data_IF_223614070804
#
_entry.id   IF_223614070804
#
_cell.length_a   1.000
_cell.length_b   1.000
_cell.length_c   1.000
_cell.angle_alpha   90.00
_cell.angle_beta   90.00
_cell.angle_gamma   90.00
#
_symmetry.space_group_name_H-M   'P 1'
#
loop_
_entity.id
_entity.type
_entity.pdbx_description
1 polymer ?
#
# COMPACT_ATOMS: atom_id res chain seq x y z
N UNK A 1 -0.73 -23.10 3.37
CA UNK A 1 -2.38 -22.25 3.02
C UNK A 1 -1.49 -21.93 1.76
N UNK A 2 -0.46 -22.35 1.27
CA UNK A 2 -0.20 -22.52 0.05
C UNK A 2 -0.71 -23.35 -1.18
N UNK A 3 -0.63 -25.08 -0.30
CA UNK A 3 -1.74 -25.66 -0.81
C UNK A 3 -3.20 -25.39 -1.54
N UNK A 4 -4.11 -24.48 -1.11
CA UNK A 4 -5.38 -24.15 -1.36
C UNK A 4 -5.25 -23.22 -2.31
N UNK A 5 -4.16 -22.05 -2.17
CA UNK A 5 -3.80 -21.44 -3.51
C UNK A 5 -3.97 -21.62 -4.57
N UNK A 6 -2.64 -22.73 -4.27
CA UNK A 6 -2.62 -23.73 -6.26
C UNK A 6 -3.53 -24.33 -6.13
N UNK A 7 -4.36 -25.12 -5.64
CA UNK A 7 -5.87 -25.66 -5.80
C UNK A 7 -6.62 -25.05 -6.64
N UNK A 8 -7.31 -23.26 -5.87
CA UNK A 8 -7.82 -22.45 -6.44
C UNK A 8 -7.27 -22.05 -8.01
N UNK A 9 -6.32 -21.38 -7.91
CA UNK A 9 -5.43 -21.48 -9.25
C UNK A 9 -5.42 -22.34 -10.45
N UNK A 10 -5.11 -23.31 -10.12
CA UNK A 10 -5.69 -25.04 -10.90
C UNK A 10 -6.81 -24.97 -11.60
N UNK A 11 -7.91 -24.54 -10.48
CA UNK A 11 -9.43 -24.81 -11.35
C UNK A 11 -10.26 -23.60 -12.04
N UNK A 12 -9.25 -22.11 -11.49
CA UNK A 12 -9.28 -21.08 -12.87
C UNK A 12 -9.24 -21.41 -13.55
N UNK A 13 -10.23 -20.43 -14.47
CA UNK A 13 -9.97 -19.97 -16.33
C UNK A 13 -9.12 -19.17 -16.02
N UNK A 14 -8.62 -19.11 -17.48
CA UNK A 14 -7.80 -17.30 -18.03
C UNK A 14 -8.27 -16.39 -17.60
N UNK A 15 -10.33 -16.30 -17.90
CA UNK A 15 -10.34 -15.19 -17.51
C UNK A 15 -10.80 -14.81 -15.93
N UNK A 16 -11.25 -15.84 -15.66
CA UNK A 16 -11.15 -15.88 -13.78
C UNK A 16 -9.60 -15.51 -12.95
N UNK A 17 -8.61 -16.38 -13.95
CA UNK A 17 -7.39 -15.36 -13.63
C UNK A 17 -7.31 -13.88 -13.83
N UNK A 18 -7.37 -13.78 -14.96
CA UNK A 18 -7.07 -11.95 -15.53
C UNK A 18 -8.07 -10.98 -14.88
N UNK A 19 -9.28 -11.40 -14.55
CA UNK A 19 -10.59 -10.72 -13.64
C UNK A 19 -9.93 -10.40 -12.28
N UNK A 20 -9.04 -10.70 -11.72
CA UNK A 20 -8.33 -10.83 -10.50
C UNK A 20 -7.18 -10.17 -10.25
N UNK A 21 -6.38 -9.68 -11.35
CA UNK A 21 -5.88 -8.80 -11.92
C UNK A 21 -5.89 -7.14 -11.62
N UNK A 22 -7.30 -7.01 -11.69
CA UNK A 22 -7.97 -5.59 -11.18
C UNK A 22 -8.88 -5.32 -10.18
N UNK A 23 -9.52 -4.35 -9.88
CA UNK A 23 -10.40 -3.93 -9.00
C UNK A 23 -11.74 -4.49 -10.03
N UNK A 24 -12.47 -4.54 -9.39
CA UNK A 24 -13.81 -4.62 -9.74
C UNK A 24 -14.90 -2.93 -10.08
N UNK A 25 -14.65 -2.06 -8.75
CA UNK A 25 -15.09 -0.70 -8.82
C UNK A 25 -13.84 -0.20 -7.98
N UNK A 26 -14.37 1.31 -7.12
CA UNK A 26 -13.37 2.16 -6.73
C UNK A 26 -12.86 1.52 -5.73
N UNK A 27 -13.47 0.08 -5.07
CA UNK A 27 -12.90 -0.06 -3.26
C UNK A 27 -12.71 -1.88 -3.87
N UNK A 28 -13.19 -2.14 -4.57
CA UNK A 28 -13.68 -3.39 -4.77
C UNK A 28 -12.62 -4.69 -5.39
N UNK A 29 -12.15 -5.49 -4.96
CA UNK A 29 -11.85 -6.82 -5.68
C UNK A 29 -12.91 -7.42 -6.92
N UNK A 30 -12.90 -8.11 -7.81
CA UNK A 30 -13.36 -9.25 -8.24
C UNK A 30 -13.64 -10.45 -7.09
N UNK A 31 -14.64 -11.26 -7.66
CA UNK A 31 -15.31 -12.26 -6.95
C UNK A 31 -15.02 -13.55 -7.52
N UNK A 32 -14.98 -14.67 -7.73
CA UNK A 32 -15.09 -16.00 -8.21
C UNK A 32 -16.03 -17.08 -7.00
N UNK A 33 -17.22 -16.39 -7.73
CA UNK A 33 -18.08 -16.96 -6.88
C UNK A 33 -18.32 -18.52 -7.21
N UNK A 34 -18.27 -19.07 -8.10
CA UNK A 34 -17.81 -20.66 -8.27
C UNK A 34 -16.73 -21.47 -7.48
N UNK A 35 -15.46 -20.66 -7.33
CA UNK A 35 -14.86 -20.95 -6.49
C UNK A 35 -14.14 -20.84 -5.05
N UNK A 36 -15.53 -20.00 -4.58
CA UNK A 36 -16.04 -19.39 -3.30
C UNK A 36 -14.71 -18.27 -3.45
N UNK A 37 -14.41 -17.73 -3.90
CA UNK A 37 -13.42 -16.35 -3.83
C UNK A 37 -14.55 -15.25 -3.63
N UNK A 38 -14.33 -14.24 -2.14
CA UNK A 38 -14.83 -13.58 -1.78
C UNK A 38 -14.58 -12.26 -2.26
N UNK A 39 -15.21 -11.14 -2.54
CA UNK A 39 -14.89 -9.62 -3.02
C UNK A 39 -14.17 -8.98 -1.47
N UNK A 40 -12.66 -8.27 -2.09
CA UNK A 40 -11.91 -8.32 -0.94
C UNK A 40 -12.52 -6.67 -1.15
N UNK A 41 -13.22 -6.09 0.17
CA UNK A 41 -12.94 -4.82 -0.18
C UNK A 41 -11.74 -4.04 0.91
N UNK A 42 -11.14 -2.74 0.24
CA UNK A 42 -10.21 -2.17 0.36
C UNK A 42 -10.81 -0.35 0.82
N UNK A 43 -10.43 0.01 1.80
CA UNK A 43 -10.47 1.47 2.12
C UNK A 43 -9.29 2.42 2.81
N UNK A 44 -9.40 3.62 2.15
CA UNK A 44 -8.43 4.59 3.07
C UNK A 44 -8.55 4.64 4.23
N UNK A 45 -7.57 4.98 5.22
CA UNK A 45 -6.11 5.76 4.23
C UNK A 45 -5.37 5.72 6.11
N UNK A 46 -4.51 6.73 5.82
CA UNK A 46 -3.29 6.79 6.99
C UNK A 46 -3.66 6.98 8.22
N UNK A 47 -5.04 7.84 8.59
CA UNK A 47 -5.70 8.65 9.63
C UNK A 47 -6.96 8.42 9.95
N UNK A 48 -7.30 7.05 9.76
CA UNK A 48 -8.97 6.79 9.80
C UNK A 48 -9.50 6.14 8.50
N UNK A 49 -10.35 5.01 9.23
CA UNK A 49 -10.99 4.11 7.84
C UNK A 49 -12.20 4.87 7.09
N UNK A 50 -12.12 5.60 6.33
CA UNK A 50 -13.10 6.30 5.50
C UNK A 50 -14.11 5.52 4.78
N UNK A 51 -13.88 4.61 4.62
CA UNK A 51 -14.64 4.01 3.52
C UNK A 51 -15.43 3.91 2.14
N UNK A 52 -16.21 3.68 1.63
CA UNK A 52 -16.28 3.53 0.01
C UNK A 52 -17.22 4.30 -0.05
N UNK A 53 -18.03 5.09 0.79
CA UNK A 53 -19.55 6.08 0.54
C UNK A 53 -18.79 7.65 1.21
N UNK A 54 -17.32 7.84 1.06
CA UNK A 54 -17.25 9.17 1.50
C UNK A 54 -17.92 10.18 2.54
N UNK A 55 -18.24 11.39 2.28
CA UNK A 55 -18.81 11.67 3.28
C UNK A 55 -20.12 11.32 3.59
N UNK A 56 -21.23 11.06 2.76
CA UNK A 56 -22.03 10.22 3.23
C UNK A 56 -22.22 8.88 3.89
N UNK A 57 -21.39 8.07 4.28
CA UNK A 57 -20.68 7.02 5.14
C UNK A 57 -20.84 7.13 6.16
N UNK A 58 -21.07 5.87 7.20
CA UNK A 58 -20.98 6.02 8.64
C UNK A 58 -19.82 6.87 9.09
N UNK A 59 -19.62 7.59 10.44
CA UNK A 59 -18.78 7.95 11.01
C UNK A 59 -17.44 7.11 11.10
N UNK A 60 -16.40 7.51 11.50
CA UNK A 60 -15.09 6.95 11.65
C UNK A 60 -14.28 7.99 12.28
N UNK A 61 -13.56 6.84 13.17
CA UNK A 61 -12.56 7.72 14.04
C UNK A 61 -11.44 8.07 13.43
N UNK A 62 -11.22 9.71 13.37
CA UNK A 62 -10.20 10.64 12.89
C UNK A 62 -9.27 10.68 13.75
N UNK A 63 -7.65 9.83 13.77
CA UNK A 63 -6.85 9.84 14.53
C UNK A 63 -5.67 10.90 13.87
N UNK A 64 -4.84 11.36 14.81
CA UNK A 64 -3.80 12.24 14.90
C UNK A 64 -3.35 11.75 12.70
N UNK A 65 -2.88 12.62 12.23
CA UNK A 65 -2.07 12.57 10.66
C UNK A 65 -0.55 11.84 11.69
N UNK A 66 0.01 11.77 9.89
CA UNK A 66 1.37 10.59 10.33
C UNK A 66 2.18 11.43 10.89
N UNK A 67 2.34 12.61 10.48
CA UNK A 67 3.79 13.57 11.26
C UNK A 67 3.42 13.85 12.57
N UNK A 68 2.33 13.94 13.01
CA UNK A 68 2.06 13.88 14.65
C UNK A 68 2.28 12.85 15.53
N UNK A 69 1.74 11.91 14.44
CA UNK A 69 2.03 10.31 15.17
C UNK A 69 3.54 10.21 15.38
N UNK A 70 4.30 10.67 14.01
CA UNK A 70 5.82 10.66 14.20
C UNK A 70 6.54 11.27 15.12
N UNK A 71 5.64 12.28 15.73
CA UNK A 71 6.45 13.13 16.77
C UNK A 71 6.16 12.42 18.00
N UNK A 72 5.29 11.42 18.25
CA UNK A 72 5.29 11.08 19.54
C UNK A 72 6.61 10.17 19.84
N UNK A 73 7.48 9.79 18.90
CA UNK A 73 8.64 8.76 18.82
C UNK A 73 7.82 7.44 19.73
N UNK A 74 7.24 7.11 19.66
CA UNK A 74 6.01 6.07 20.70
C UNK A 74 5.35 4.61 20.27
N UNK A 75 6.19 3.45 19.84
CA UNK A 75 5.92 2.86 18.90
C UNK A 75 4.76 2.24 19.74
N UNK A 76 4.55 1.75 20.99
CA UNK A 76 3.59 1.60 21.78
C UNK A 76 2.39 2.50 21.61
N UNK A 77 2.23 3.34 21.33
CA UNK A 77 1.54 4.18 21.11
C UNK A 77 0.43 4.18 19.92
N UNK A 78 1.56 4.27 18.86
CA UNK A 78 1.23 4.07 17.62
C UNK A 78 0.52 2.27 17.08
N UNK A 79 1.36 1.41 17.73
CA UNK A 79 0.35 -0.25 18.13
C UNK A 79 -0.63 -0.11 18.50
N UNK A 80 -0.76 0.76 19.61
CA UNK A 80 -3.10 1.17 20.20
C UNK A 80 -3.65 1.76 19.24
N UNK A 81 -2.94 2.61 18.38
CA UNK A 81 -3.91 3.50 16.96
C UNK A 81 -4.24 2.80 15.79
N UNK A 82 -3.11 1.55 15.68
CA UNK A 82 -3.72 0.33 14.69
C UNK A 82 -4.69 -0.16 15.30
N UNK A 83 -4.54 -0.59 16.21
CA UNK A 83 -5.87 -1.45 17.04
C UNK A 83 -7.17 -0.67 16.97
N UNK A 84 -7.34 0.64 16.95
CA UNK A 84 -8.30 1.18 16.99
C UNK A 84 -8.65 1.45 15.08
N UNK A 85 -8.21 1.77 14.60
CA UNK A 85 -7.98 1.41 13.16
C UNK A 85 -8.50 0.17 12.56
N UNK A 86 -8.00 -0.98 13.28
CA UNK A 86 -8.53 -2.10 12.62
C UNK A 86 -9.99 -2.52 13.13
N UNK A 87 -10.24 -2.02 14.52
CA UNK A 87 -12.30 -2.06 14.84
C UNK A 87 -12.53 -1.43 13.77
N UNK A 88 -12.23 -0.05 13.15
CA UNK A 88 -12.81 1.17 11.88
C UNK A 88 -12.81 0.35 10.83
N UNK A 89 -12.06 -0.03 10.02
CA UNK A 89 -11.99 -0.87 9.35
C UNK A 89 -12.70 -2.22 9.35
N UNK A 90 -12.78 -2.61 10.04
CA UNK A 90 -13.98 -4.02 10.50
C UNK A 90 -15.66 -3.61 10.26
N UNK A 91 -15.55 -2.65 11.32
CA UNK A 91 -16.82 -1.28 11.29
C UNK A 91 -17.51 -1.39 9.79
N UNK A 92 -16.69 -0.48 8.78
CA UNK A 92 -16.94 -0.25 7.56
C UNK A 92 -16.81 -1.72 6.08
N UNK A 93 -17.22 -2.64 7.12
CA UNK A 93 -16.87 -3.90 6.16
C UNK A 93 -16.02 -4.16 5.38
N UNK A 94 -14.95 -3.47 5.63
CA UNK A 94 -13.44 -3.78 4.86
C UNK A 94 -12.45 -4.68 5.60
N UNK A 95 -11.44 -4.72 4.49
CA UNK A 95 -10.48 -6.08 5.11
C UNK A 95 -8.90 -5.33 4.65
N UNK A 96 -8.64 -4.37 3.71
CA UNK A 96 -7.39 -3.86 3.70
C UNK A 96 -7.27 -2.27 4.30
N UNK A 97 -6.75 -2.08 5.57
CA UNK A 97 -6.74 0.09 4.81
C UNK A 97 -5.45 0.23 4.35
N UNK A 98 -5.92 1.31 3.38
CA UNK A 98 -4.64 1.88 2.69
C UNK A 98 -3.64 2.77 3.18
N UNK A 99 -2.56 2.46 4.03
CA UNK A 99 -2.08 2.48 5.61
C UNK A 99 -0.81 2.00 5.89
N UNK A 100 0.06 2.17 6.48
CA UNK A 100 0.43 3.76 6.60
C UNK A 100 0.67 4.41 5.01
N UNK A 101 1.26 5.70 5.28
CA UNK A 101 1.57 5.93 4.23
C UNK A 101 3.67 6.43 5.22
N UNK A 102 4.37 6.23 4.03
CA UNK A 102 5.71 6.60 4.41
C UNK A 102 6.67 6.91 3.66
N UNK A 103 6.06 8.34 2.81
CA UNK A 103 7.19 8.80 1.76
C UNK A 103 7.92 9.59 2.58
N UNK A 104 9.18 10.17 2.17
CA UNK A 104 9.77 10.74 3.26
C UNK A 104 10.03 12.36 2.76
N UNK A 105 10.13 13.01 4.20
CA UNK A 105 9.70 14.80 3.90
C UNK A 105 11.31 15.07 3.37
N UNK A 106 11.22 15.16 2.38
CA UNK A 106 12.66 15.07 1.61
C UNK A 106 12.53 17.09 1.33
N UNK A 107 11.73 17.76 1.09
CA UNK A 107 11.35 19.13 1.27
C UNK A 107 10.25 19.16 1.96
N UNK A 108 10.07 20.12 2.85
CA UNK A 108 9.12 20.49 3.77
C UNK A 108 7.62 21.15 3.07
N UNK A 109 7.85 21.63 1.60
CA UNK A 109 6.77 21.94 1.00
C UNK A 109 5.51 20.93 0.39
N UNK A 110 6.05 19.58 0.30
CA UNK A 110 5.48 18.36 0.10
C UNK A 110 4.16 18.56 0.37
N UNK A 111 3.07 18.34 -0.71
CA UNK A 111 1.70 18.61 0.18
C UNK A 111 1.03 17.54 1.02
N UNK A 112 1.90 16.27 0.99
CA UNK A 112 1.35 15.01 1.90
C UNK A 112 2.43 14.60 2.70
N UNK A 113 3.31 15.67 3.14
CA UNK A 113 4.27 15.20 3.94
C UNK A 113 3.49 15.36 5.30
N UNK A 114 2.04 16.10 5.70
CA UNK A 114 1.06 15.86 7.05
C UNK A 114 0.73 14.15 7.35
N UNK A 115 0.38 13.75 6.46
CA UNK A 115 0.21 11.87 6.62
C UNK A 115 1.40 11.09 6.12
N UNK A 116 2.63 11.31 5.77
CA UNK A 116 3.74 10.67 6.32
C UNK A 116 4.41 10.87 7.84
N UNK A 117 5.62 9.96 7.88
CA UNK A 117 6.13 10.55 9.63
C UNK A 117 7.22 11.26 9.63
N UNK A 118 8.25 11.24 9.11
CA UNK A 118 9.74 11.51 8.69
C UNK A 118 9.99 12.14 7.89
N UNK A 119 11.46 12.79 7.50
CA UNK A 119 12.59 13.08 6.89
C UNK A 119 13.68 11.98 7.03
N UNK A 120 13.31 11.10 8.55
CA UNK A 120 14.36 10.16 8.83
C UNK A 120 13.61 9.06 8.34
N UNK A 121 14.58 7.74 8.21
CA UNK A 121 14.08 6.32 7.34
C UNK A 121 13.62 5.13 8.35
N UNK A 122 14.81 5.59 9.22
CA UNK A 122 14.62 4.21 10.33
C UNK A 122 13.25 4.21 11.30
N UNK A 123 13.05 5.91 11.66
CA UNK A 123 12.14 6.31 12.62
C UNK A 123 10.75 6.16 11.74
N UNK A 124 10.58 6.55 10.91
CA UNK A 124 9.44 5.99 9.57
C UNK A 124 9.65 4.58 9.59
N UNK A 125 10.29 4.25 9.40
CA UNK A 125 9.73 2.53 9.35
C UNK A 125 9.48 1.56 10.83
N UNK A 126 10.37 2.16 11.71
CA UNK A 126 9.99 2.02 12.80
C UNK A 126 8.52 2.19 13.57
N UNK A 127 7.89 3.20 13.29
CA UNK A 127 6.54 3.95 13.22
C UNK A 127 6.07 3.19 12.63
N UNK A 128 6.05 2.88 10.85
CA UNK A 128 5.30 2.01 10.29
C UNK A 128 5.29 0.59 10.69
N UNK A 129 5.87 -0.07 11.11
CA UNK A 129 6.08 -1.34 11.55
C UNK A 129 5.33 -1.32 13.03
N UNK A 130 4.90 -0.79 13.80
CA UNK A 130 4.40 -0.68 14.69
C UNK A 130 2.59 -0.26 14.35
N UNK A 131 2.53 0.39 13.75
CA UNK A 131 1.35 1.15 13.07
C UNK A 131 0.67 -0.43 12.43
N UNK A 132 1.26 -0.90 11.18
CA UNK A 132 1.18 -2.19 10.55
C UNK A 132 0.86 -3.51 11.76
N UNK A 133 1.62 -3.73 12.46
CA UNK A 133 1.30 -4.64 13.62
C UNK A 133 0.15 -4.38 14.38
N UNK A 134 -0.37 -3.34 14.94
CA UNK A 134 -1.28 -3.18 15.53
C UNK A 134 -2.88 -3.71 14.61
N UNK A 135 -2.55 -2.72 12.96
CA UNK A 135 -3.83 -3.03 12.45
C UNK A 135 -4.06 -4.43 12.08
N UNK A 136 -2.85 -5.10 11.54
CA UNK A 136 -2.73 -6.49 11.30
C UNK A 136 -2.99 -7.58 12.24
N UNK A 137 -2.83 -7.56 14.03
CA UNK A 137 -2.80 -8.39 14.60
C UNK A 137 -4.14 -8.27 15.41
N UNK A 138 -4.99 -7.38 14.76
CA UNK A 138 -6.21 -6.90 15.16
C UNK A 138 -7.14 -7.50 14.39
N UNK A 139 -6.84 -8.03 12.92
CA UNK A 139 -7.51 -8.76 11.71
C UNK A 139 -7.83 -7.98 10.94
N UNK A 140 -7.06 -6.55 10.45
CA UNK A 140 -7.23 -5.78 9.32
C UNK A 140 -5.69 -5.76 8.78
N UNK A 141 -6.03 -5.91 7.18
CA UNK A 141 -4.74 -6.06 6.50
C UNK A 141 -4.05 -4.69 6.11
N UNK A 142 -2.74 -4.23 6.33
CA UNK A 142 -2.28 -2.82 5.95
C UNK A 142 -1.22 -3.00 4.61
N UNK A 143 -1.77 -1.94 3.80
CA UNK A 143 -1.18 -1.64 2.86
C UNK A 143 -0.28 -0.12 2.79
N UNK A 144 0.85 -0.52 2.87
CA UNK A 144 2.19 0.60 2.62
C UNK A 144 2.14 1.00 1.66
N UNK A 145 2.16 2.40 1.83
CA UNK A 145 2.65 3.44 0.49
C UNK A 145 3.32 4.77 0.50
N UNK A 146 3.85 5.24 -0.57
CA UNK A 146 3.12 4.84 -1.88
C UNK A 146 4.80 4.61 -2.07
N UNK A 147 5.14 3.04 -2.93
CA UNK A 147 6.03 2.78 -2.98
C UNK A 147 6.98 2.85 -4.96
N UNK A 148 7.68 3.89 -4.81
CA UNK A 148 8.40 4.44 -4.16
C UNK A 148 9.14 6.13 -4.79
N UNK A 149 9.53 6.58 -3.84
CA UNK A 149 10.22 8.37 -4.35
C UNK A 149 8.73 8.95 -4.81
N UNK A 150 7.06 8.79 -4.09
CA UNK A 150 6.38 9.95 -4.19
C UNK A 150 6.28 11.17 -3.49
N UNK A 151 7.56 11.70 -3.02
CA UNK A 151 7.77 12.75 -2.18
C UNK A 151 7.47 14.66 -2.50
N UNK A 152 6.27 14.51 -3.80
CA UNK A 152 6.20 15.55 -4.10
C UNK A 152 4.60 15.60 -4.84
N UNK A 153 3.99 15.94 -4.59
CA UNK A 153 2.73 16.35 -5.68
C UNK A 153 2.43 17.22 -7.10
N UNK A 154 3.45 17.81 -6.71
CA UNK A 154 3.54 18.77 -8.45
C UNK A 154 4.02 17.49 -9.51
N UNK A 155 3.32 17.42 -10.55
CA UNK A 155 2.86 16.51 -11.48
C UNK A 155 3.29 15.21 -11.12
N UNK A 156 2.87 14.56 -10.39
CA UNK A 156 3.10 12.93 -9.58
C UNK A 156 3.03 12.03 -10.49
N UNK A 157 1.81 12.45 -11.45
CA UNK A 157 1.60 11.32 -12.55
C UNK A 157 2.63 11.12 -13.66
N UNK A 158 3.42 12.18 -13.85
CA UNK A 158 4.49 12.52 -14.65
C UNK A 158 6.18 12.46 -14.56
N UNK A 159 6.24 13.11 -12.95
CA UNK A 159 7.41 13.29 -13.08
C UNK A 159 8.13 12.14 -12.60
N UNK A 160 9.70 12.61 -12.69
CA UNK A 160 10.77 11.40 -12.86
C UNK A 160 11.37 11.79 -11.81
N UNK A 161 11.71 11.10 -10.44
CA UNK A 161 12.18 10.95 -9.69
C UNK A 161 13.74 10.65 -9.93
N UNK A 162 14.44 11.25 -10.37
CA UNK A 162 16.17 11.22 -10.89
C UNK A 162 17.16 10.87 -9.38
N UNK A 163 17.16 9.61 -8.82
CA UNK A 163 17.64 9.58 -7.91
C UNK A 163 18.73 7.99 -7.67
N UNK A 164 19.84 8.71 -7.48
CA UNK A 164 20.57 7.47 -7.85
C UNK A 164 21.37 6.31 -6.87
N UNK A 165 21.57 5.45 -6.87
CA UNK A 165 21.80 3.96 -6.11
C UNK A 165 21.47 4.07 -4.65
N UNK A 166 22.46 4.92 -4.32
CA UNK A 166 22.66 5.26 -2.42
C UNK A 166 21.92 5.70 -2.11
N UNK A 167 20.98 6.73 -2.46
CA UNK A 167 19.88 7.63 -1.60
C UNK A 167 18.67 6.81 -1.91
N UNK A 168 18.56 6.06 -3.21
CA UNK A 168 17.38 4.88 -3.05
C UNK A 168 17.24 3.73 -2.08
N UNK A 169 18.30 3.65 -2.39
CA UNK A 169 18.61 2.14 -0.85
C UNK A 169 18.20 3.01 0.56
N UNK A 170 19.04 4.03 1.07
CA UNK A 170 19.48 4.20 2.24
C UNK A 170 18.41 5.06 2.73
N UNK A 171 17.24 5.77 2.35
CA UNK A 171 16.81 6.88 2.55
C UNK A 171 15.23 6.47 2.02
N UNK A 172 15.13 5.89 0.87
CA UNK A 172 13.59 6.28 0.10
C UNK A 172 12.95 4.82 0.28
N UNK A 173 13.54 3.46 -0.05
CA UNK A 173 13.51 2.35 0.06
C UNK A 173 13.75 1.78 1.70
N UNK A 174 13.91 2.25 3.12
CA UNK A 174 14.62 1.77 3.88
C UNK A 174 13.41 1.78 4.85
N UNK A 175 12.22 2.38 4.85
CA UNK A 175 11.34 2.64 5.86
C UNK A 175 10.38 1.34 5.16
N UNK A 176 10.43 1.41 4.02
CA UNK A 176 9.64 -0.25 3.66
C UNK A 176 9.93 -1.53 3.93
N UNK A 177 11.56 -1.26 3.70
CA UNK A 177 12.61 -2.37 3.87
C UNK A 177 12.54 -3.23 5.54
N UNK A 178 12.47 -2.22 6.58
CA UNK A 178 12.13 -1.87 7.83
C UNK A 178 10.86 -2.45 8.01
N UNK A 179 9.93 -1.95 7.30
CA UNK A 179 8.28 -2.80 7.79
C UNK A 179 7.85 -4.01 6.88
N UNK A 180 8.50 -3.81 5.80
CA UNK A 180 7.93 -5.53 5.65
C UNK A 180 8.96 -6.69 6.36
N UNK A 181 10.14 -6.30 6.62
CA UNK A 181 11.09 -7.24 7.50
C UNK A 181 9.99 -7.59 9.13
N UNK A 182 9.65 -6.39 9.79
CA UNK A 182 9.07 -6.34 10.76
C UNK A 182 7.71 -6.85 11.00
N UNK A 183 7.09 -6.29 10.20
CA UNK A 183 5.33 -6.04 10.25
C UNK A 183 4.93 -6.66 9.41
N UNK A 184 5.48 -7.05 7.73
CA UNK A 184 4.99 -7.93 6.96
C UNK A 184 3.14 -7.27 6.69
N UNK A 185 3.29 -6.03 6.06
CA UNK A 185 1.77 -5.90 5.61
C UNK A 185 1.74 -6.81 4.83
N UNK A 186 0.47 -6.74 4.38
CA UNK A 186 -0.54 -7.40 3.43
C UNK A 186 0.19 -7.24 2.16
N UNK A 187 -0.33 -5.85 1.99
CA UNK A 187 0.25 -5.31 0.42
C UNK A 187 0.97 -4.10 0.61
N UNK A 188 1.36 -3.71 -0.16
CA UNK A 188 2.40 -2.53 -0.87
C UNK A 188 1.62 -1.58 -1.96
N UNK A 189 1.53 -0.36 -2.00
CA UNK A 189 0.75 0.52 -3.31
C UNK A 189 1.96 0.76 -3.69
N UNK A 190 1.83 0.66 -5.46
CA UNK A 190 3.05 1.47 -6.13
C UNK A 190 2.81 3.21 -6.32
N UNK A 191 3.60 3.63 -6.01
CA UNK A 191 3.60 5.44 -6.41
C UNK A 191 3.02 5.59 -7.72
N UNK A 192 2.94 6.79 -7.92
CA UNK A 192 2.02 7.58 -9.92
C UNK A 192 3.70 7.62 -10.33
N UNK A 193 4.43 7.99 -9.53
CA UNK A 193 5.82 9.12 -10.25
C UNK A 193 6.64 7.68 -11.13
N UNK A 194 7.59 8.48 -11.66
CA UNK A 194 8.35 7.60 -12.49
C UNK A 194 9.71 7.65 -11.42
N UNK A 195 10.78 6.50 -11.27
CA UNK A 195 11.93 6.47 -10.61
C UNK A 195 12.79 6.07 -11.96
N UNK A 196 13.68 6.99 -12.07
CA UNK A 196 14.85 7.08 -13.48
C UNK A 196 14.47 6.87 -14.55
N UNK A 197 13.31 7.53 -14.74
CA UNK A 197 12.54 7.46 -16.38
C UNK A 197 11.46 6.24 -16.68
N UNK A 198 11.09 5.65 -15.37
CA UNK A 198 10.38 3.84 -15.69
C UNK A 198 9.32 4.66 -14.20
N UNK A 199 7.83 3.89 -15.01
CA UNK A 199 6.57 4.34 -13.89
C UNK A 199 6.75 3.40 -12.63
N UNK A 200 6.76 3.86 -11.36
CA UNK A 200 6.83 3.08 -10.37
C UNK A 200 6.27 1.38 -10.16
N UNK A 201 4.61 1.54 -10.59
CA UNK A 201 4.07 0.24 -11.18
C UNK A 201 4.67 -0.41 -12.45
N UNK A 202 5.64 -0.01 -12.79
CA UNK A 202 6.57 -0.98 -13.90
C UNK A 202 7.68 -0.98 -13.71
N UNK A 203 8.37 -1.13 -12.91
CA UNK A 203 9.30 -0.87 -12.44
C UNK A 203 10.12 -1.83 -11.71
N UNK A 204 10.63 -3.02 -12.70
CA UNK A 204 10.78 -4.48 -12.74
C UNK A 204 12.35 -4.34 -11.05
N UNK A 205 12.69 -3.09 -11.25
CA UNK A 205 14.27 -2.84 -10.35
C UNK A 205 13.53 -3.09 -8.91
N UNK A 206 12.49 -2.17 -8.92
CA UNK A 206 11.66 -1.83 -7.54
C UNK A 206 10.62 -2.96 -6.77
N UNK A 207 9.80 -2.99 -8.05
CA UNK A 207 8.53 -4.12 -7.62
C UNK A 207 9.35 -5.76 -7.77
N UNK A 208 10.24 -5.78 -8.53
CA UNK A 208 10.68 -7.38 -8.51
C UNK A 208 11.73 -7.69 -8.18
N UNK A 209 12.90 -7.39 -8.79
CA UNK A 209 14.26 -7.39 -8.02
C UNK A 209 14.30 -7.72 -6.62
N UNK A 210 14.24 -6.10 -5.81
CA UNK A 210 13.83 -5.86 -5.10
C UNK A 210 13.33 -5.97 -3.98
N UNK A 211 11.90 -6.19 -4.22
CA UNK A 211 10.72 -6.09 -3.50
C UNK A 211 10.54 -7.62 -2.93
N UNK A 212 9.93 -8.13 -4.70
CA UNK A 212 9.92 -9.59 -4.12
C UNK A 212 11.25 -10.63 -4.46
N UNK A 213 11.99 -10.39 -4.85
CA UNK A 213 13.22 -11.00 -5.00
C UNK A 213 14.36 -11.32 -4.11
N UNK A 214 15.26 -9.64 -3.75
CA UNK A 214 15.44 -9.78 -2.49
C UNK A 214 15.24 -9.23 -1.02
N UNK A 215 14.27 -9.25 -0.69
CA UNK A 215 13.65 -9.04 0.30
C UNK A 215 12.46 -10.10 0.66
N UNK A 216 11.79 -10.68 -0.85
CA UNK A 216 11.12 -11.58 0.01
C UNK A 216 9.41 -11.31 -0.04
N UNK A 217 9.35 -9.99 -0.42
CA UNK A 217 7.91 -10.10 -0.20
C UNK A 217 6.43 -10.63 -0.96
N UNK A 218 5.78 -11.74 0.16
CA UNK A 218 4.64 -12.51 -0.06
C UNK A 218 3.46 -11.51 0.01
N UNK A 219 3.20 -10.86 0.02
CA UNK A 219 2.11 -9.79 -0.46
C UNK A 219 1.26 -9.38 -1.57
N UNK A 220 0.38 -8.32 -1.56
CA UNK A 220 0.26 -8.02 -2.97
C UNK A 220 0.63 -6.81 -3.34
N UNK A 221 1.27 -6.57 -3.95
CA UNK A 221 1.25 -5.09 -4.80
C UNK A 221 -0.01 -4.54 -5.29
N UNK A 222 -0.34 -3.53 -5.22
CA UNK A 222 -1.41 -3.17 -6.02
C UNK A 222 -1.22 -1.54 -6.67
N UNK A 223 -1.50 -1.01 -7.51
CA UNK A 223 -1.62 0.37 -8.22
C UNK A 223 -2.27 1.55 -6.96
N UNK A 224 -1.32 2.56 -7.18
CA UNK A 224 -2.11 3.51 -6.71
C UNK A 224 -3.02 4.21 -7.71
N UNK A 225 -4.20 4.82 -7.51
CA UNK A 225 -5.69 4.51 -8.16
C UNK A 225 -5.67 5.66 -8.99
N UNK A 226 -5.89 4.29 -10.53
CA UNK A 226 -5.48 4.98 -11.77
C UNK A 226 -3.77 5.02 -12.27
N UNK A 227 -3.08 4.72 -11.32
CA UNK A 227 -1.42 4.30 -11.06
C UNK A 227 -0.79 3.47 -12.27
N UNK A 228 -1.88 2.86 -13.15
CA UNK A 228 -1.23 2.11 -14.07
C UNK A 228 -1.11 2.73 -15.88
N UNK A 229 -0.20 2.19 -16.44
CA UNK A 229 0.13 3.20 -17.50
C UNK A 229 0.00 2.14 -19.11
N UNK A 230 0.22 0.80 -18.25
CA UNK A 230 0.33 0.17 -19.81
C UNK A 230 0.02 -1.42 -19.24
N UNK A 231 0.24 -1.98 -20.19
CA UNK A 231 -0.20 -3.82 -19.45
C UNK A 231 1.66 -4.28 -19.38
N UNK A 232 2.53 -3.60 -19.32
CA UNK A 232 3.63 -3.99 -18.57
C UNK A 232 3.92 -4.28 -17.31
N UNK A 233 2.85 -3.49 -16.45
CA UNK A 233 3.11 -3.47 -15.10
C UNK A 233 2.64 -5.13 -14.55
N UNK A 234 1.47 -5.61 -15.07
CA UNK A 234 1.55 -7.00 -14.61
C UNK A 234 2.86 -7.83 -14.69
N UNK A 235 3.55 -7.56 -15.61
CA UNK A 235 4.98 -8.44 -16.12
C UNK A 235 6.24 -7.76 -14.68
N UNK A 236 6.07 -6.43 -14.66
CA UNK A 236 6.64 -5.52 -13.60
C UNK A 236 6.27 -6.11 -11.93
N UNK A 237 5.77 -6.94 -11.84
CA UNK A 237 5.69 -7.28 -10.64
C UNK A 237 4.48 -6.84 -10.08
N UNK A 238 3.72 -5.81 -10.37
CA UNK A 238 1.95 -5.10 -10.02
C UNK A 238 0.91 -6.50 -10.26
N UNK A 239 0.34 -6.72 -9.48
CA UNK A 239 -0.45 -8.02 -8.95
C UNK A 239 -1.87 -7.31 -8.98
N UNK A 240 -2.16 -6.21 -8.80
CA UNK A 240 -3.69 -5.76 -8.70
C UNK A 240 -3.56 -4.49 -8.79
N UNK A 241 -4.44 -3.66 -10.49
CA UNK A 241 -4.79 -2.87 -10.86
C UNK A 241 -5.84 -2.17 -9.95
N UNK A 242 -5.77 -0.31 -9.37
CA UNK A 242 -6.76 -0.23 -8.91
C UNK A 242 -6.95 1.23 -9.36
N UNK A 243 -8.35 1.90 -9.74
CA UNK A 243 -9.50 0.67 -9.79
C UNK A 243 -9.83 0.38 -10.33
N UNK A 244 -11.20 -0.42 -10.28
CA UNK A 244 -12.18 -0.74 -11.47
C UNK A 244 -12.82 0.31 -12.37
N UNK A 245 -13.70 -0.09 -13.55
CA UNK A 245 -12.81 -1.37 -14.30
C UNK A 245 -11.68 -1.54 -14.82
N UNK A 246 -11.15 -2.24 -14.77
CA UNK A 246 -9.60 -2.63 -15.85
C UNK A 246 -9.67 -1.21 -17.04
N UNK A 247 -8.31 -0.85 -17.43
CA UNK A 247 -8.35 -0.58 -18.78
C UNK A 247 -7.66 -1.11 -19.72
#
# INVERSE_FOLDING_TARGET
MSDRIEQLILQMTLEEKVSLLAGKDMWHTVAVERLGIPVVKVTDGPNGARGAEGSTGLTSACTPCGAALGATWNTELVEQVGKVLAEEVKAKGAHILLAPTVNIHRTPTAGRNFECYSEDPLHSGEIASAYIDGLQKNGAGACIKHFVTNDQEFERFSISSEIAERPLHEIYLEPFRIAIQKAKPWAVMSAYNRINGVYAADNDYTLYEILKERWGFDGIVMSDWFGTYGPTSAESGLDLEMPGPAR
#
